data_IF_712565742286
#
_entry.id   IF_712565742286
#
_cell.length_a   1.000
_cell.length_b   1.000
_cell.length_c   1.000
_cell.angle_alpha   90.00
_cell.angle_beta   90.00
_cell.angle_gamma   90.00
#
_symmetry.space_group_name_H-M   'P 1'
#
loop_
_entity.id
_entity.type
_entity.pdbx_description
1 polymer ?
#
# COMPACT_ATOMS: atom_id res chain seq x y z
N UNK A 1 22.23 -13.75 17.87
CA UNK A 1 21.49 -13.33 16.53
C UNK A 1 21.12 -11.59 16.64
N UNK A 2 21.38 -10.87 15.66
CA UNK A 2 21.11 -9.49 16.04
C UNK A 2 19.54 -9.00 15.95
N UNK A 3 18.62 -8.72 16.78
CA UNK A 3 16.96 -8.20 16.82
C UNK A 3 16.78 -6.91 15.72
N UNK A 4 16.52 -7.34 14.51
CA UNK A 4 16.36 -6.07 13.50
C UNK A 4 15.50 -4.67 14.27
N UNK A 5 16.10 -4.11 13.99
CA UNK A 5 15.44 -2.81 14.30
C UNK A 5 14.16 -1.84 13.55
N UNK A 6 12.96 -1.67 14.24
CA UNK A 6 11.81 -1.25 13.18
C UNK A 6 11.84 -0.34 12.11
N UNK A 7 13.29 -0.18 12.31
CA UNK A 7 13.81 0.48 10.84
C UNK A 7 14.00 -0.47 9.72
N UNK A 8 14.84 -1.56 9.94
CA UNK A 8 15.14 -2.81 9.30
C UNK A 8 13.46 -3.90 8.51
N UNK A 9 12.68 -3.47 9.36
CA UNK A 9 11.29 -4.08 8.70
C UNK A 9 10.55 -2.99 7.39
N UNK A 10 10.31 -3.44 6.94
CA UNK A 10 9.54 -3.21 5.81
C UNK A 10 7.57 -3.43 5.91
N UNK A 11 7.43 -2.03 5.58
CA UNK A 11 5.96 -1.73 5.47
C UNK A 11 5.37 -2.46 3.89
N UNK A 12 5.10 -3.29 4.08
CA UNK A 12 3.77 -3.73 2.51
C UNK A 12 2.80 -3.32 2.84
N UNK A 13 2.51 -2.37 1.37
CA UNK A 13 0.96 -1.92 1.55
C UNK A 13 0.51 -2.73 -0.01
N UNK A 14 -0.61 -3.23 0.33
CA UNK A 14 -0.95 -4.08 -0.66
C UNK A 14 -2.46 -3.52 -1.21
N UNK A 15 -2.96 -3.60 -2.01
CA UNK A 15 -3.46 -2.60 -3.29
C UNK A 15 -4.09 -4.11 -4.43
N UNK A 16 -5.64 -4.07 -4.55
CA UNK A 16 -5.86 -4.90 -5.56
C UNK A 16 -6.83 -4.06 -6.04
N UNK A 17 -7.44 -4.97 -7.66
CA UNK A 17 -8.71 -4.40 -8.46
C UNK A 17 -9.66 -4.93 -8.04
N UNK A 18 -11.01 -4.49 -7.58
CA UNK A 18 -12.24 -4.45 -7.23
C UNK A 18 -12.82 -5.04 -8.55
N UNK A 19 -13.68 -6.46 -8.75
CA UNK A 19 -13.37 -6.96 -10.04
C UNK A 19 -14.79 -6.65 -10.56
N UNK A 20 -15.60 -5.56 -9.80
CA UNK A 20 -17.39 -5.17 -9.68
C UNK A 20 -17.71 -4.06 -11.12
N UNK A 21 -16.66 -3.18 -10.97
CA UNK A 21 -17.08 -2.43 -12.24
C UNK A 21 -16.39 -2.36 -13.95
N UNK A 22 -17.02 -2.71 -14.73
CA UNK A 22 -16.63 -2.27 -15.97
C UNK A 22 -16.90 -0.64 -16.71
N UNK A 23 -17.21 -0.34 -15.15
CA UNK A 23 -17.26 1.39 -15.55
C UNK A 23 -15.90 2.10 -15.39
N UNK A 24 -15.64 2.28 -16.43
CA UNK A 24 -14.43 3.25 -17.07
C UNK A 24 -13.63 3.84 -15.36
N UNK A 25 -12.96 3.18 -15.15
CA UNK A 25 -12.11 3.99 -13.59
C UNK A 25 -11.22 2.83 -13.14
N UNK A 26 -10.76 1.67 -13.54
CA UNK A 26 -10.04 0.73 -12.80
C UNK A 26 -8.74 1.72 -12.40
N UNK A 27 -7.87 2.28 -13.00
CA UNK A 27 -6.74 2.80 -12.81
C UNK A 27 -7.10 3.72 -11.58
N UNK A 28 -7.88 4.18 -11.62
CA UNK A 28 -8.53 5.24 -10.47
C UNK A 28 -8.61 4.47 -9.15
N UNK A 29 -9.35 3.37 -9.12
CA UNK A 29 -9.45 2.50 -7.72
C UNK A 29 -8.16 2.48 -6.95
N UNK A 30 -7.25 2.09 -8.06
CA UNK A 30 -5.81 1.68 -7.49
C UNK A 30 -5.03 2.67 -6.93
N UNK A 31 -5.33 3.81 -7.48
CA UNK A 31 -4.45 5.07 -7.12
C UNK A 31 -4.96 6.15 -5.85
N UNK A 32 -6.09 5.71 -5.57
CA UNK A 32 -6.96 5.96 -4.95
C UNK A 32 -6.51 5.06 -3.57
N UNK A 33 -6.87 4.12 -3.38
CA UNK A 33 -5.91 2.87 -2.48
C UNK A 33 -4.62 3.22 -2.23
N UNK A 34 -3.59 3.35 -3.15
CA UNK A 34 -2.42 3.18 -2.74
C UNK A 34 -2.50 4.72 -2.19
N UNK A 35 -2.74 6.10 -2.24
CA UNK A 35 -2.71 7.14 -1.51
C UNK A 35 -3.17 7.30 0.04
N UNK A 36 -4.58 6.55 0.50
CA UNK A 36 -5.40 6.28 1.38
C UNK A 36 -3.82 5.28 2.32
N UNK A 37 -3.52 3.93 1.89
CA UNK A 37 -2.70 2.96 2.64
C UNK A 37 -1.60 4.29 2.94
N UNK A 38 -0.75 4.76 2.00
CA UNK A 38 0.33 5.78 2.16
C UNK A 38 0.23 6.29 3.20
N UNK A 39 -0.87 7.01 2.85
CA UNK A 39 -1.20 8.25 4.26
C UNK A 39 -1.04 7.97 5.40
N UNK A 40 -1.79 6.78 5.44
CA UNK A 40 -2.23 5.91 7.03
C UNK A 40 -0.94 5.51 7.35
N UNK A 41 -0.18 5.47 6.48
CA UNK A 41 1.16 4.54 6.84
C UNK A 41 2.53 5.74 7.25
N UNK A 42 2.43 6.99 6.31
CA UNK A 42 3.30 8.06 6.95
C UNK A 42 2.69 8.84 8.33
N UNK A 43 1.58 8.64 8.39
CA UNK A 43 0.86 9.17 9.30
C UNK A 43 1.03 8.56 11.05
N UNK A 44 1.30 7.30 10.51
CA UNK A 44 1.63 6.67 12.22
C UNK A 44 2.97 6.08 12.26
N UNK A 45 3.79 6.69 10.94
CA UNK A 45 5.26 6.29 11.54
C UNK A 45 5.94 5.63 10.87
N UNK A 46 5.01 4.59 9.66
CA UNK A 46 5.64 3.57 9.74
C UNK A 46 6.67 3.94 8.31
N UNK A 47 7.56 2.87 8.17
CA UNK A 47 9.10 3.66 7.16
C UNK A 47 9.06 2.93 6.56
N UNK A 48 10.09 2.63 5.85
CA UNK A 48 10.32 1.41 4.24
C UNK A 48 9.09 0.98 3.70
N UNK A 49 8.13 1.80 3.05
CA UNK A 49 7.17 1.90 2.77
C UNK A 49 7.77 1.14 1.21
N UNK A 50 6.50 -0.30 0.72
CA UNK A 50 6.61 -0.86 -0.43
C UNK A 50 5.07 -1.21 -1.07
N UNK A 51 4.77 -1.05 -2.27
CA UNK A 51 3.48 -1.36 -2.34
C UNK A 51 3.86 -2.57 -3.38
N UNK A 52 2.51 -3.19 -3.32
CA UNK A 52 2.01 -4.31 -4.06
C UNK A 52 0.53 -4.86 -4.55
N UNK A 53 0.61 -4.83 -5.75
CA UNK A 53 -0.51 -4.39 -6.23
C UNK A 53 -1.00 -5.62 -7.19
N UNK A 54 -2.39 -6.34 -7.04
CA UNK A 54 -2.66 -7.21 -8.04
C UNK A 54 -3.57 -6.79 -8.69
N UNK A 55 -3.26 -6.69 -10.09
CA UNK A 55 -4.00 -5.99 -11.15
C UNK A 55 -4.90 -7.57 -11.79
#
# INVERSE_FOLDING_TARGET
MKKQTEKDKLTALYERLSHDDERAGESVSIENQKRILEDYARKNGFTNIRHFTDV
#
